data_IF_372376762877
#
_entry.id   IF_372376762877
#
_cell.length_a   1.000
_cell.length_b   1.000
_cell.length_c   1.000
_cell.angle_alpha   90.00
_cell.angle_beta   90.00
_cell.angle_gamma   90.00
#
_symmetry.space_group_name_H-M   'P 1'
#
loop_
_entity.id
_entity.type
_entity.pdbx_description
1 polymer ?
#
# COMPACT_ATOMS: atom_id res chain seq x y z
N UNK A 1 -27.59 -9.69 40.92
CA UNK A 1 -26.10 -9.30 39.52
C UNK A 1 -26.67 -9.83 38.44
N UNK A 2 -26.45 -10.54 37.54
CA UNK A 2 -26.52 -11.27 36.72
C UNK A 2 -25.74 -11.01 36.03
N UNK A 3 -24.49 -12.00 36.18
CA UNK A 3 -22.89 -12.04 35.44
C UNK A 3 -23.32 -12.51 33.84
N UNK A 4 -23.82 -11.70 33.31
CA UNK A 4 -24.37 -11.12 31.43
C UNK A 4 -22.31 -12.85 30.98
N UNK A 5 -22.08 -13.56 30.71
CA UNK A 5 -21.18 -13.97 30.09
C UNK A 5 -21.19 -13.81 28.50
N UNK A 6 -20.46 -12.52 27.97
CA UNK A 6 -20.65 -12.64 26.95
C UNK A 6 -19.45 -13.03 26.31
N UNK A 7 -19.93 -14.46 25.43
CA UNK A 7 -18.81 -15.00 24.66
C UNK A 7 -19.26 -14.89 23.32
N UNK A 8 -18.44 -13.71 22.60
CA UNK A 8 -18.27 -13.58 21.38
C UNK A 8 -18.14 -14.65 20.21
N UNK A 9 -19.11 -15.08 19.11
CA UNK A 9 -19.06 -15.89 18.14
C UNK A 9 -18.68 -15.31 17.12
N UNK A 10 -17.78 -15.95 15.86
CA UNK A 10 -17.57 -15.40 14.78
C UNK A 10 -17.57 -16.88 13.85
N UNK A 11 -18.46 -16.41 12.86
CA UNK A 11 -18.66 -17.10 11.85
C UNK A 11 -18.42 -16.33 10.81
N UNK A 12 -17.50 -17.51 9.76
CA UNK A 12 -16.70 -16.31 8.52
C UNK A 12 -17.76 -17.24 7.48
N UNK A 13 -17.88 -16.47 6.54
CA UNK A 13 -19.02 -16.49 5.17
C UNK A 13 -17.81 -16.97 4.59
N UNK A 14 -17.34 -15.71 3.94
CA UNK A 14 -16.38 -15.83 2.98
C UNK A 14 -14.73 -15.41 2.63
N UNK A 15 -13.94 -15.73 2.62
CA UNK A 15 -12.95 -15.10 2.72
C UNK A 15 -12.18 -15.36 0.94
N UNK A 16 -12.02 -14.03 0.94
CA UNK A 16 -11.26 -13.31 -0.82
C UNK A 16 -10.42 -12.74 -0.70
N UNK A 17 -9.16 -12.50 -1.72
CA UNK A 17 -7.72 -11.92 -1.64
C UNK A 17 -8.19 -10.82 -0.79
N UNK A 18 -9.46 -9.80 -1.17
CA UNK A 18 -9.33 -8.53 -1.10
C UNK A 18 -10.49 -8.04 0.08
N UNK A 19 -11.35 -9.05 0.58
CA UNK A 19 -12.67 -8.56 1.04
C UNK A 19 -12.40 -10.04 1.75
N UNK A 20 -13.12 -9.77 3.01
CA UNK A 20 -13.42 -10.80 4.75
C UNK A 20 -15.04 -10.73 4.63
N UNK A 21 -15.81 -11.64 4.67
CA UNK A 21 -17.28 -11.33 5.02
C UNK A 21 -17.15 -12.63 6.06
N UNK A 22 -18.01 -11.52 7.82
CA UNK A 22 -17.90 -12.69 8.84
C UNK A 22 -19.01 -12.21 9.67
N UNK A 23 -19.77 -12.50 10.69
CA UNK A 23 -21.11 -12.64 11.09
C UNK A 23 -20.34 -12.52 12.59
N UNK A 24 -20.51 -11.62 13.52
CA UNK A 24 -20.55 -11.51 14.90
C UNK A 24 -21.21 -11.67 15.99
N UNK A 25 -21.52 -12.41 16.73
CA UNK A 25 -22.91 -13.16 17.26
C UNK A 25 -22.55 -12.92 18.87
N UNK A 26 -22.99 -12.79 19.74
CA UNK A 26 -23.07 -12.89 21.36
C UNK A 26 -22.37 -11.82 21.48
N UNK A 27 -22.55 -10.89 21.17
CA UNK A 27 -21.52 -9.25 21.39
C UNK A 27 -22.60 -8.60 21.44
N UNK A 28 -22.27 -6.81 22.26
CA UNK A 28 -22.73 -5.94 22.19
C UNK A 28 -22.63 -4.97 20.99
N UNK A 29 -23.75 -3.89 20.52
CA UNK A 29 -23.14 -3.27 19.43
C UNK A 29 -21.89 -1.97 19.46
N UNK A 30 -22.15 -1.38 21.03
CA UNK A 30 -20.14 -0.88 21.44
C UNK A 30 -19.34 -1.85 20.70
N UNK A 31 -19.35 -2.83 21.14
CA UNK A 31 -17.94 -3.61 20.87
C UNK A 31 -18.04 -3.65 19.42
N UNK A 32 -19.33 -3.92 18.65
CA UNK A 32 -18.81 -4.06 17.00
C UNK A 32 -18.61 -2.85 16.76
N UNK A 33 -19.06 -1.74 17.27
CA UNK A 33 -18.65 -0.86 16.09
C UNK A 33 -17.52 -0.04 16.61
N UNK A 34 -16.94 -0.13 18.26
CA UNK A 34 -15.47 -0.26 18.49
C UNK A 34 -14.75 -0.84 17.60
N UNK A 35 -14.63 -2.21 16.97
CA UNK A 35 -13.92 -2.86 16.13
C UNK A 35 -14.22 -1.98 15.14
N UNK A 36 -15.02 -1.77 14.71
CA UNK A 36 -15.18 -1.49 13.25
C UNK A 36 -14.29 0.36 13.19
N UNK A 37 -13.59 0.77 14.46
CA UNK A 37 -13.75 2.43 13.98
C UNK A 37 -11.85 1.49 14.05
N UNK A 38 -11.35 1.07 15.17
CA UNK A 38 -10.32 0.64 15.11
C UNK A 38 -9.70 0.03 13.94
N UNK A 39 -10.57 -0.63 13.25
CA UNK A 39 -9.92 -1.09 11.99
C UNK A 39 -10.04 -0.20 10.58
N UNK A 40 -10.33 0.99 10.93
CA UNK A 40 -10.33 2.50 9.80
C UNK A 40 -9.21 3.05 10.67
N UNK A 41 -8.99 3.18 11.82
CA UNK A 41 -7.97 4.20 12.02
C UNK A 41 -7.24 3.72 12.44
N UNK A 42 -6.93 2.85 13.07
CA UNK A 42 -5.54 2.45 14.26
C UNK A 42 -4.51 1.22 13.77
N UNK A 43 -4.95 1.10 12.03
CA UNK A 43 -4.48 -0.02 11.57
C UNK A 43 -3.03 0.61 11.29
N UNK A 44 -1.98 0.09 11.28
CA UNK A 44 -0.84 0.94 10.44
C UNK A 44 -0.75 0.30 9.28
N UNK A 45 -0.38 1.53 8.23
CA UNK A 45 -0.44 1.40 6.45
C UNK A 45 0.96 2.62 6.36
N UNK A 46 1.64 1.78 5.24
CA UNK A 46 2.39 2.87 4.77
C UNK A 46 1.92 3.50 2.93
N UNK A 47 2.03 4.72 3.23
CA UNK A 47 1.71 5.60 1.91
C UNK A 47 2.84 6.59 1.88
N UNK A 48 2.68 7.03 0.61
CA UNK A 48 3.78 8.20 -0.09
C UNK A 48 3.51 9.56 0.92
N UNK A 49 4.30 9.84 1.87
CA UNK A 49 4.28 10.93 2.84
C UNK A 49 5.07 12.09 2.13
N UNK A 50 6.43 12.60 1.92
CA UNK A 50 7.37 13.27 1.19
C UNK A 50 7.62 13.25 -0.26
N UNK A 51 7.53 14.14 -0.95
CA UNK A 51 6.72 14.20 -2.64
C UNK A 51 8.17 15.43 -3.10
N UNK A 52 9.34 14.68 -3.68
CA UNK A 52 10.36 15.75 -3.79
C UNK A 52 10.14 15.59 -5.33
N UNK A 53 9.87 17.10 -6.38
CA UNK A 53 9.72 17.32 -7.61
C UNK A 53 10.53 17.87 -7.99
N UNK A 54 11.62 17.07 -9.03
CA UNK A 54 12.96 17.62 -9.33
C UNK A 54 12.31 18.79 -10.98
N UNK A 55 11.53 18.20 -11.90
CA UNK A 55 10.95 18.96 -12.64
C UNK A 55 9.76 18.82 -13.37
N UNK A 56 8.86 19.73 -13.44
CA UNK A 56 7.13 19.70 -13.52
C UNK A 56 6.85 20.54 -14.79
N UNK A 57 6.59 19.65 -15.96
CA UNK A 57 6.54 20.56 -16.98
C UNK A 57 5.19 20.12 -17.47
N UNK A 58 4.27 19.51 -17.07
CA UNK A 58 2.80 19.04 -16.95
C UNK A 58 1.87 20.11 -16.85
N UNK A 59 0.37 20.53 -17.37
CA UNK A 59 -0.29 21.13 -17.50
C UNK A 59 -0.89 20.88 -15.47
N UNK A 60 -0.57 19.74 -14.49
CA UNK A 60 -0.78 19.85 -13.44
C UNK A 60 0.09 20.39 -12.25
N UNK A 61 -0.49 21.33 -11.60
CA UNK A 61 0.10 21.77 -10.54
C UNK A 61 0.92 21.13 -9.32
N UNK A 62 2.19 20.83 -8.87
CA UNK A 62 2.78 20.37 -8.16
C UNK A 62 2.03 19.75 -6.88
N UNK A 63 1.40 20.12 -6.25
CA UNK A 63 0.45 19.81 -5.02
C UNK A 63 -0.52 18.95 -5.06
N UNK A 64 -1.06 18.96 -6.58
CA UNK A 64 -2.07 18.31 -7.38
C UNK A 64 -1.25 16.71 -7.36
N UNK A 65 -0.13 16.72 -8.12
CA UNK A 65 0.44 15.39 -8.51
C UNK A 65 0.52 14.47 -7.10
N UNK A 66 1.30 15.50 -6.16
CA UNK A 66 1.42 14.82 -4.69
C UNK A 66 0.91 14.61 -4.08
N UNK A 67 -0.35 15.59 -3.78
CA UNK A 67 -1.54 14.55 -3.18
C UNK A 67 -2.39 13.95 -3.90
N UNK A 68 -1.99 13.25 -5.13
CA UNK A 68 -2.85 12.15 -5.77
C UNK A 68 -1.99 10.80 -5.66
N UNK A 69 -0.58 11.57 -5.46
CA UNK A 69 0.47 10.34 -5.47
C UNK A 69 0.55 9.40 -3.57
N UNK A 70 0.41 10.45 -2.69
CA UNK A 70 -0.29 10.49 -1.58
C UNK A 70 -0.86 9.57 -1.11
N UNK A 71 -2.58 9.13 -2.43
CA UNK A 71 -3.52 8.05 -2.57
C UNK A 71 -3.51 7.23 -2.66
N UNK A 72 -2.24 6.91 -3.20
CA UNK A 72 -2.09 5.85 -3.66
C UNK A 72 -1.72 4.24 -2.99
N UNK A 73 -2.28 3.56 -2.98
CA UNK A 73 -2.09 2.46 -1.94
C UNK A 73 -1.29 1.68 -2.58
N UNK A 74 -0.19 1.10 -1.27
CA UNK A 74 0.86 -0.12 -1.36
C UNK A 74 0.66 -1.19 -0.84
N UNK A 75 1.29 -1.72 -1.49
CA UNK A 75 0.95 -3.27 -1.12
C UNK A 75 2.73 -3.96 -0.46
N UNK A 76 2.49 -4.01 0.68
CA UNK A 76 3.82 -4.40 1.40
C UNK A 76 3.84 -6.08 1.10
N UNK A 77 4.50 -7.02 0.62
CA UNK A 77 4.51 -8.14 0.62
C UNK A 77 5.97 -8.67 1.90
N UNK A 78 5.21 -9.66 2.14
CA UNK A 78 6.69 -9.47 3.86
C UNK A 78 7.07 -11.13 2.75
N UNK A 79 8.63 -10.83 2.72
CA UNK A 79 9.55 -12.39 2.23
C UNK A 79 9.45 -12.97 3.83
N UNK A 80 9.60 -14.62 3.78
CA UNK A 80 9.72 -15.16 4.73
C UNK A 80 11.19 -15.62 4.98
N UNK A 81 12.13 -15.15 3.74
CA UNK A 81 13.30 -15.68 3.53
C UNK A 81 14.66 -14.40 4.13
N UNK A 82 14.17 -13.55 4.76
CA UNK A 82 15.38 -12.44 4.96
C UNK A 82 15.04 -13.01 6.82
N UNK A 83 16.58 -13.42 6.70
CA UNK A 83 17.14 -14.20 8.34
C UNK A 83 17.24 -12.94 8.84
N UNK A 84 16.87 -11.27 8.82
CA UNK A 84 17.85 -10.46 9.39
C UNK A 84 15.93 -10.05 10.21
N UNK A 85 14.82 -10.67 9.62
CA UNK A 85 13.59 -9.96 11.02
C UNK A 85 13.78 -11.00 11.80
N UNK A 86 13.81 -10.83 13.02
CA UNK A 86 13.65 -11.15 14.45
C UNK A 86 12.59 -12.06 14.41
N UNK A 87 13.42 -13.57 14.55
CA UNK A 87 12.14 -14.59 15.01
C UNK A 87 12.10 -14.50 16.21
N UNK A 88 10.21 -14.10 16.47
CA UNK A 88 10.74 -14.69 18.04
C UNK A 88 9.88 -15.67 17.54
N UNK A 89 10.39 -16.83 18.50
CA UNK A 89 9.66 -18.35 19.19
C UNK A 89 8.42 -18.76 18.79
N UNK A 90 7.31 -17.98 18.79
CA UNK A 90 6.18 -18.29 19.48
C UNK A 90 4.80 -17.54 18.47
N UNK A 91 5.21 -16.64 17.58
CA UNK A 91 4.01 -16.29 16.45
C UNK A 91 4.28 -15.70 15.22
N UNK A 92 4.66 -17.34 14.46
CA UNK A 92 4.86 -16.82 13.34
C UNK A 92 3.75 -17.09 12.53
N UNK A 93 3.30 -16.43 11.66
CA UNK A 93 2.24 -15.83 10.29
C UNK A 93 2.12 -15.23 9.79
N UNK A 94 1.81 -14.04 10.35
CA UNK A 94 1.87 -12.81 10.10
C UNK A 94 3.00 -11.65 10.25
N UNK A 95 3.75 -11.70 9.20
CA UNK A 95 4.99 -10.86 9.18
C UNK A 95 4.36 -9.27 8.77
N UNK A 96 4.13 -8.89 10.37
CA UNK A 96 3.57 -7.21 10.40
C UNK A 96 4.54 -6.40 9.66
N UNK A 97 3.71 -5.39 8.93
CA UNK A 97 4.47 -4.14 9.03
C UNK A 97 5.36 -3.48 10.35
N UNK A 98 4.73 -3.37 10.94
CA UNK A 98 5.72 -3.22 12.60
C UNK A 98 6.80 -4.29 12.40
N UNK A 99 6.79 -5.34 12.47
CA UNK A 99 8.63 -6.27 12.52
C UNK A 99 9.62 -5.97 12.02
N UNK A 100 9.06 -4.91 10.52
CA UNK A 100 10.27 -4.62 9.76
C UNK A 100 10.29 -2.86 9.83
N UNK A 101 9.30 -2.57 9.57
CA UNK A 101 9.39 -0.82 9.23
C UNK A 101 8.98 -0.61 10.80
N UNK A 102 10.11 1.00 11.39
CA UNK A 102 9.27 1.97 12.41
C UNK A 102 9.06 2.81 11.98
N UNK A 103 8.17 3.62 13.05
CA UNK A 103 7.58 4.73 12.68
C UNK A 103 8.86 6.33 12.89
N UNK A 104 8.46 6.63 11.68
CA UNK A 104 9.69 7.78 11.87
C UNK A 104 9.88 8.57 12.78
N UNK A 105 9.07 8.58 13.55
CA UNK A 105 8.90 9.59 14.97
C UNK A 105 10.03 8.80 15.82
N UNK A 106 10.27 7.27 15.80
CA UNK A 106 10.49 6.68 16.55
C UNK A 106 12.24 5.93 16.47
N UNK A 107 12.30 6.71 15.15
CA UNK A 107 13.51 6.28 14.63
C UNK A 107 14.61 7.49 14.87
N UNK A 108 16.14 6.97 14.89
CA UNK A 108 17.43 7.91 15.21
C UNK A 108 17.99 8.41 14.08
N UNK A 109 17.33 8.65 12.93
CA UNK A 109 17.80 9.25 11.67
C UNK A 109 17.43 10.76 11.84
N UNK A 110 18.61 11.56 10.80
CA UNK A 110 18.62 12.14 10.33
C UNK A 110 17.05 12.72 9.64
N UNK A 111 17.02 12.34 8.85
CA UNK A 111 15.98 12.49 7.06
C UNK A 111 14.78 11.27 7.32
N UNK A 112 15.49 9.86 6.47
CA UNK A 112 14.97 9.15 6.07
C UNK A 112 16.12 7.96 6.27
N UNK A 113 15.55 6.32 6.10
CA UNK A 113 16.46 5.00 6.01
C UNK A 113 15.98 3.75 5.89
N UNK A 114 16.42 3.25 5.16
CA UNK A 114 16.04 1.48 4.84
C UNK A 114 14.98 0.96 6.01
N UNK A 115 15.11 1.43 7.12
CA UNK A 115 14.42 1.28 8.51
C UNK A 115 13.10 1.94 8.22
N UNK A 116 12.74 3.38 7.97
CA UNK A 116 11.75 4.28 8.43
C UNK A 116 10.91 4.20 7.22
N UNK A 117 11.50 4.36 5.75
CA UNK A 117 11.14 4.74 4.42
C UNK A 117 11.55 3.95 3.83
N UNK A 118 10.83 4.17 2.45
CA UNK A 118 11.04 3.14 1.50
C UNK A 118 11.13 4.56 0.48
N UNK A 119 11.91 4.44 -0.60
CA UNK A 119 11.79 5.74 -1.93
C UNK A 119 10.89 5.00 -3.12
N UNK A 120 10.61 5.57 -3.82
CA UNK A 120 9.81 5.72 -5.19
C UNK A 120 10.77 6.12 -6.11
N UNK A 121 10.42 6.55 -7.18
CA UNK A 121 11.15 7.00 -8.62
C UNK A 121 9.93 7.11 -9.47
N UNK A 122 9.70 8.02 -9.81
CA UNK A 122 9.24 8.44 -10.98
C UNK A 122 9.45 9.01 -12.05
N UNK A 123 10.23 8.58 -13.36
CA UNK A 123 10.63 9.39 -14.71
C UNK A 123 10.29 9.13 -15.82
N UNK A 124 9.38 9.71 -16.43
CA UNK A 124 8.58 9.90 -17.67
C UNK A 124 8.37 11.45 -18.47
N UNK A 125 8.90 11.33 -19.64
CA UNK A 125 9.30 12.07 -20.43
C UNK A 125 8.24 11.58 -21.65
N UNK A 126 8.16 12.66 -22.28
CA UNK A 126 7.17 12.11 -24.02
C UNK A 126 8.15 12.08 -24.83
N UNK A 127 8.95 12.76 -25.04
CA UNK A 127 9.87 12.83 -25.91
C UNK A 127 10.96 11.53 -25.77
N UNK A 128 11.54 11.18 -24.54
CA UNK A 128 12.13 9.63 -24.62
C UNK A 128 11.37 8.77 -25.20
N UNK A 129 10.12 8.60 -24.27
CA UNK A 129 9.77 7.14 -24.84
C UNK A 129 9.37 7.24 -26.13
N UNK A 130 9.04 8.45 -27.16
CA UNK A 130 9.04 8.56 -28.19
C UNK A 130 10.20 8.02 -29.31
N UNK A 131 11.48 8.28 -28.73
CA UNK A 131 12.64 7.79 -29.57
C UNK A 131 12.52 5.83 -28.87
N UNK A 132 11.95 5.57 -28.16
CA UNK A 132 12.00 4.29 -27.90
C UNK A 132 11.13 3.13 -29.56
N UNK A 133 11.37 2.66 -30.19
CA UNK A 133 10.96 2.11 -31.36
C UNK A 133 9.79 1.05 -31.28
N UNK A 134 10.10 0.41 -30.09
CA UNK A 134 8.70 -0.35 -29.22
C UNK A 134 7.75 0.31 -29.29
N UNK A 135 7.51 1.93 -28.46
CA UNK A 135 6.56 2.18 -28.26
C UNK A 135 5.92 3.21 -28.81
N UNK A 136 6.69 3.52 -29.61
CA UNK A 136 6.63 4.39 -31.30
C UNK A 136 5.71 3.45 -31.67
N UNK A 137 5.54 1.69 -32.31
CA UNK A 137 5.08 1.52 -32.90
C UNK A 137 3.72 0.97 -32.53
N UNK A 138 3.58 1.17 -31.48
CA UNK A 138 2.12 0.65 -30.89
C UNK A 138 0.73 1.77 -30.39
N UNK A 139 1.69 3.26 -30.42
CA UNK A 139 1.08 4.12 -29.92
C UNK A 139 0.62 5.40 -31.10
N UNK A 140 0.29 5.59 -31.10
CA UNK A 140 -0.74 6.95 -32.04
C UNK A 140 0.07 7.94 -31.92
N UNK A 141 0.63 9.02 -32.72
CA UNK A 141 2.26 9.84 -32.41
C UNK A 141 1.07 11.12 -31.72
N UNK A 142 0.40 11.63 -32.13
CA UNK A 142 -0.77 12.36 -30.75
C UNK A 142 -1.43 11.87 -30.18
N UNK A 143 -1.15 10.86 -29.32
CA UNK A 143 -2.24 10.52 -28.56
C UNK A 143 -0.89 10.79 -27.21
N UNK A 144 -2.02 11.36 -26.22
CA UNK A 144 -1.42 11.84 -24.57
C UNK A 144 -0.76 10.67 -23.85
N UNK A 145 0.15 10.35 -23.20
CA UNK A 145 0.70 9.10 -23.03
C UNK A 145 0.10 9.49 -21.20
N UNK A 146 -0.71 8.44 -20.80
CA UNK A 146 -1.11 8.33 -19.46
C UNK A 146 -0.36 7.67 -18.21
N UNK A 147 -0.10 8.39 -17.51
CA UNK A 147 0.84 7.93 -16.26
C UNK A 147 0.17 7.37 -15.67
N UNK A 148 0.48 6.22 -15.22
CA UNK A 148 0.20 5.29 -14.18
C UNK A 148 1.07 4.91 -13.12
N UNK A 149 0.16 3.90 -12.21
CA UNK A 149 0.72 3.23 -10.72
C UNK A 149 2.02 2.52 -11.20
N UNK A 150 1.78 1.58 -12.38
CA UNK A 150 3.43 0.98 -12.92
C UNK A 150 4.75 1.81 -13.15
N UNK A 151 4.21 2.97 -13.62
CA UNK A 151 5.62 3.55 -13.71
C UNK A 151 6.23 4.55 -12.76
N UNK A 152 5.85 4.21 -11.35
CA UNK A 152 6.60 3.94 -10.08
C UNK A 152 7.02 2.70 -9.61
N UNK A 153 8.42 3.52 -9.89
CA UNK A 153 9.70 2.23 -9.24
C UNK A 153 10.17 2.70 -7.67
N UNK A 154 9.97 1.48 -7.55
CA UNK A 154 10.68 1.61 -5.58
C UNK A 154 11.46 0.73 -5.92
N UNK A 155 12.32 1.48 -4.81
CA UNK A 155 13.52 0.82 -4.54
C UNK A 155 14.23 -0.11 -3.99
N UNK A 156 12.42 -0.86 -3.13
CA UNK A 156 12.37 -2.08 -1.94
C UNK A 156 11.37 -2.98 -3.30
N UNK A 157 11.64 -4.34 -3.63
CA UNK A 157 11.21 -4.93 -4.24
C UNK A 157 9.80 -5.79 -3.34
N UNK A 158 10.03 -4.96 -1.97
CA UNK A 158 8.75 -5.61 -1.09
C UNK A 158 7.28 -5.11 -0.76
N UNK A 159 7.73 -3.58 -1.46
CA UNK A 159 6.82 -2.76 -1.15
C UNK A 159 6.91 -2.14 -2.61
N UNK A 160 5.25 -2.03 -3.02
CA UNK A 160 5.45 -2.15 -4.45
C UNK A 160 3.49 -1.00 -4.49
N UNK A 161 3.67 -0.18 -5.76
CA UNK A 161 2.19 0.23 -6.02
C UNK A 161 1.74 -0.23 -6.95
N UNK A 162 -0.07 -0.13 -6.01
CA UNK A 162 -1.19 -1.29 -6.43
C UNK A 162 -1.67 -0.70 -7.50
N UNK A 163 -1.45 -1.40 -9.24
CA UNK A 163 -2.28 -1.46 -9.73
C UNK A 163 -3.36 -1.61 -10.22
N UNK A 164 -3.64 -2.25 -10.13
CA UNK A 164 -5.14 -3.16 -10.07
C UNK A 164 -5.58 -4.20 -8.66
N UNK A 165 -6.68 -3.78 -8.16
CA UNK A 165 -6.98 -4.57 -6.83
C UNK A 165 -6.57 -6.13 -7.37
N UNK A 166 -7.38 -7.13 -8.21
CA UNK A 166 -7.34 -8.03 -8.77
C UNK A 166 -6.76 -8.64 -10.09
N UNK A 167 -6.67 -9.55 -10.05
CA UNK A 167 -6.03 -10.52 -11.27
C UNK A 167 -7.14 -10.65 -12.31
N UNK A 168 -8.05 -10.50 -11.72
CA UNK A 168 -9.66 -10.41 -12.81
C UNK A 168 -9.86 -9.36 -13.27
N UNK A 169 -9.24 -7.97 -12.48
CA UNK A 169 -8.97 -6.45 -13.40
C UNK A 169 -7.94 -6.65 -14.41
N UNK A 170 -7.35 -7.14 -14.33
CA UNK A 170 -6.01 -7.42 -15.11
C UNK A 170 -6.09 -8.00 -16.39
N UNK A 171 -6.76 -8.56 -16.66
CA UNK A 171 -7.33 -9.46 -17.52
C UNK A 171 -8.49 -8.66 -18.73
N UNK A 172 -8.91 -7.20 -18.22
CA UNK A 172 -9.75 -6.74 -18.33
C UNK A 172 -9.58 -5.38 -19.64
N UNK A 173 -8.28 -4.91 -18.95
CA UNK A 173 -7.67 -4.22 -19.73
C UNK A 173 -6.63 -4.13 -20.60
#
# INVERSE_FOLDING_TARGET
>A
MQVYNRNPQIDIRDVQEDAIQFTLSGTDTSIANAIRRVMIAEVTTIAIDRVMIESNTTVLLDEFISHRLGLIPLRYRYRSDNSDACVGPETERVGSIRNRFQENRDCDCEDHCWKCSVEFALDVSYDRLMEDPSFAMNHDQDAPITVTSMDLKSSDDDVLAVHFSNKNEEGLA
#
